data_IF_579493350922
#
_entry.id   IF_579493350922
#
_cell.length_a   1.000
_cell.length_b   1.000
_cell.length_c   1.000
_cell.angle_alpha   90.00
_cell.angle_beta   90.00
_cell.angle_gamma   90.00
#
_symmetry.space_group_name_H-M   'P 1'
#
loop_
_entity.id
_entity.type
_entity.pdbx_description
1 polymer ?
#
# COMPACT_ATOMS: atom_id res chain seq x y z
N UNK A 1 36.43 -18.07 -14.23
CA UNK A 1 35.17 -18.95 -13.69
C UNK A 1 34.11 -17.09 -13.43
N UNK A 2 33.49 -17.27 -14.19
CA UNK A 2 32.18 -16.25 -14.21
C UNK A 2 31.33 -16.92 -13.33
N UNK A 3 30.92 -16.55 -11.95
CA UNK A 3 29.45 -16.39 -11.21
C UNK A 3 28.50 -16.66 -12.09
N UNK A 4 27.83 -17.28 -12.55
CA UNK A 4 26.39 -17.20 -12.78
C UNK A 4 25.33 -16.88 -11.45
N UNK A 5 24.14 -15.71 -12.02
CA UNK A 5 23.50 -15.05 -11.03
C UNK A 5 22.67 -16.16 -10.14
N UNK A 6 22.75 -16.32 -9.05
CA UNK A 6 22.08 -16.65 -8.18
C UNK A 6 20.18 -15.87 -8.25
N UNK A 7 19.61 -16.65 -9.19
CA UNK A 7 18.32 -16.28 -9.43
C UNK A 7 17.04 -16.66 -7.77
N UNK A 8 17.42 -16.03 -6.50
CA UNK A 8 16.59 -16.52 -5.78
C UNK A 8 15.43 -16.16 -6.34
N UNK A 9 14.85 -17.70 -6.16
CA UNK A 9 12.96 -18.15 -6.62
C UNK A 9 11.95 -17.46 -5.16
N UNK A 10 11.75 -16.47 -5.98
CA UNK A 10 10.57 -15.63 -5.15
C UNK A 10 9.46 -16.65 -3.89
N UNK A 11 9.63 -16.67 -2.76
CA UNK A 11 8.70 -17.73 -2.13
C UNK A 11 7.41 -17.21 -2.29
N UNK A 12 6.55 -18.48 -2.11
CA UNK A 12 5.05 -17.93 -3.15
C UNK A 12 4.09 -17.22 -2.18
N UNK A 13 4.53 -16.91 -0.74
CA UNK A 13 4.13 -15.69 -0.12
C UNK A 13 4.89 -14.57 0.15
N UNK A 14 5.85 -14.14 -1.20
CA UNK A 14 6.11 -13.43 -1.37
C UNK A 14 5.58 -12.20 -2.66
N UNK A 15 5.26 -13.22 -2.80
CA UNK A 15 4.83 -13.29 -4.65
C UNK A 15 3.14 -12.75 -4.09
N UNK A 16 2.70 -13.48 -3.34
CA UNK A 16 1.30 -13.29 -3.49
C UNK A 16 1.26 -12.04 -2.69
N UNK A 17 2.24 -11.40 -1.67
CA UNK A 17 1.98 -10.40 -0.92
C UNK A 17 2.06 -9.16 -2.06
N UNK A 18 3.45 -9.25 -2.62
CA UNK A 18 2.80 -8.38 -3.86
C UNK A 18 2.04 -7.74 -4.76
N UNK A 19 1.75 -8.89 -5.08
CA UNK A 19 -0.01 -8.93 -6.03
C UNK A 19 -0.92 -7.86 -5.21
N UNK A 20 -1.02 -8.26 -3.72
CA UNK A 20 -2.35 -7.58 -3.50
C UNK A 20 -1.69 -6.16 -3.00
N UNK A 21 -0.14 -5.89 -2.79
CA UNK A 21 -0.02 -4.53 -2.79
C UNK A 21 -0.21 -3.95 -3.92
N UNK A 22 0.75 -4.38 -5.04
CA UNK A 22 0.41 -4.08 -6.16
C UNK A 22 -1.08 -3.24 -6.56
N UNK A 23 -2.00 -5.03 -6.53
CA UNK A 23 -3.43 -4.05 -6.78
C UNK A 23 -4.17 -2.66 -5.81
N UNK A 24 -3.46 -2.82 -4.25
CA UNK A 24 -4.18 -2.42 -3.19
C UNK A 24 -2.98 -0.63 -4.29
N UNK A 25 -2.42 -0.51 -4.46
CA UNK A 25 -1.68 0.60 -4.57
C UNK A 25 -2.50 1.04 -6.05
N UNK A 26 -2.45 0.22 -7.28
CA UNK A 26 -3.06 0.55 -8.40
C UNK A 26 -4.79 0.87 -8.25
N UNK A 27 -4.93 0.18 -7.59
CA UNK A 27 -6.51 0.34 -7.77
C UNK A 27 -7.59 1.22 -6.49
N UNK A 28 -6.77 1.50 -5.21
CA UNK A 28 -7.27 2.27 -4.55
C UNK A 28 -6.45 3.40 -4.13
N UNK A 29 -4.90 3.53 -3.93
CA UNK A 29 -4.03 4.63 -3.39
C UNK A 29 -4.18 5.45 -4.37
N UNK A 30 -3.67 5.10 -6.04
CA UNK A 30 -3.37 6.14 -6.75
C UNK A 30 -4.60 5.92 -7.56
N UNK A 31 -6.13 5.61 -7.62
CA UNK A 31 -6.75 5.81 -8.22
C UNK A 31 -7.23 6.89 -8.20
N UNK A 32 -7.56 8.02 -9.22
CA UNK A 32 -8.08 8.84 -9.42
C UNK A 32 -9.79 8.88 -10.20
N UNK A 33 -10.29 7.54 -9.24
CA UNK A 33 -12.09 7.75 -9.44
C UNK A 33 -12.42 7.46 -8.43
N UNK A 34 -13.70 7.32 -8.49
CA UNK A 34 -14.86 6.60 -6.55
C UNK A 34 -14.05 5.09 -6.17
N UNK A 35 -13.71 5.68 -4.77
CA UNK A 35 -13.52 4.89 -3.98
C UNK A 35 -14.19 3.44 -3.73
N UNK A 36 -14.22 2.33 -4.39
CA UNK A 36 -14.18 1.33 -4.26
C UNK A 36 -14.24 0.26 -2.85
N UNK A 37 -14.98 1.22 -1.71
CA UNK A 37 -14.92 0.28 -0.09
C UNK A 37 -14.41 -1.62 -0.13
N UNK A 38 -15.20 -1.87 -1.15
CA UNK A 38 -14.74 -3.24 -0.97
C UNK A 38 -13.07 -3.75 -1.32
N UNK A 39 -12.79 -3.18 -2.12
CA UNK A 39 -11.17 -3.28 -2.44
C UNK A 39 -10.11 -2.89 -1.01
N UNK A 40 -11.07 -1.87 -0.15
CA UNK A 40 -9.82 -1.82 0.98
C UNK A 40 -10.42 -2.79 1.49
N UNK A 41 -11.88 -3.83 2.24
CA UNK A 41 -12.24 -4.19 3.18
C UNK A 41 -11.19 -5.52 2.22
N UNK A 42 -11.45 -6.20 1.34
CA UNK A 42 -10.56 -7.35 0.81
C UNK A 42 -8.94 -7.13 1.32
N UNK A 43 -8.29 -6.08 0.72
CA UNK A 43 -6.84 -5.81 1.35
C UNK A 43 -6.61 -5.77 2.82
N UNK A 44 -6.99 -5.05 3.49
CA UNK A 44 -6.71 -4.76 4.28
C UNK A 44 -7.33 -5.46 6.07
N UNK A 45 -6.27 -6.12 7.40
CA UNK A 45 -7.31 -6.04 8.30
C UNK A 45 -8.42 -5.67 9.16
N UNK A 46 -8.70 -5.93 9.99
CA UNK A 46 -9.64 -5.66 10.57
C UNK A 46 -9.24 -4.28 11.47
N UNK A 47 -8.05 -4.75 11.81
CA UNK A 47 -6.90 -3.31 12.58
C UNK A 47 -6.81 -2.69 11.79
N UNK A 48 -6.54 -2.65 10.83
CA UNK A 48 -5.92 -1.70 9.64
C UNK A 48 -7.10 -0.87 9.05
N UNK A 49 -8.44 -1.73 8.91
CA UNK A 49 -9.36 -1.02 8.85
C UNK A 49 -10.27 0.44 9.83
N UNK A 50 -9.98 0.16 10.71
CA UNK A 50 -10.02 0.79 12.22
C UNK A 50 -9.66 2.08 11.77
N UNK A 51 -7.97 1.89 11.95
CA UNK A 51 -7.32 2.93 11.84
C UNK A 51 -7.64 3.93 10.42
N UNK A 52 -7.98 3.46 9.18
CA UNK A 52 -8.18 4.08 8.10
C UNK A 52 -10.09 4.18 8.56
N UNK A 53 -11.07 3.78 9.03
CA UNK A 53 -12.14 5.02 9.53
C UNK A 53 -11.62 6.10 10.44
N UNK A 54 -11.19 5.50 11.72
CA UNK A 54 -10.49 6.99 12.02
C UNK A 54 -9.70 8.26 11.42
N UNK A 55 -8.40 7.61 10.44
CA UNK A 55 -8.35 8.75 9.93
C UNK A 55 -9.00 9.31 8.66
N UNK A 56 -10.76 8.77 8.37
CA UNK A 56 -11.57 9.39 7.71
C UNK A 56 -11.86 10.71 8.79
N UNK A 57 -12.98 9.87 9.87
CA UNK A 57 -13.60 10.84 10.73
C UNK A 57 -12.68 11.75 11.26
N UNK A 58 -11.40 11.69 11.43
CA UNK A 58 -10.74 13.06 11.79
C UNK A 58 -11.10 14.40 10.86
N UNK A 59 -10.67 13.86 9.60
CA UNK A 59 -10.97 15.09 8.72
C UNK A 59 -12.29 14.92 7.69
N UNK A 60 -13.12 14.32 7.99
CA UNK A 60 -14.22 14.10 6.95
C UNK A 60 -15.57 14.04 8.12
N UNK A 61 -16.92 14.66 8.00
CA UNK A 61 -18.00 13.95 7.94
C UNK A 61 -18.58 12.90 7.36
N UNK A 62 -19.16 11.63 8.34
CA UNK A 62 -19.35 10.45 8.00
C UNK A 62 -18.61 9.10 7.83
N UNK A 63 -19.05 8.20 6.74
CA UNK A 63 -18.29 7.10 6.34
C UNK A 63 -17.78 6.41 5.53
N UNK A 64 -16.26 6.51 5.97
CA UNK A 64 -15.39 5.85 4.70
C UNK A 64 -14.12 5.33 5.23
N UNK A 65 -13.11 5.40 4.66
CA UNK A 65 -11.54 5.01 4.67
C UNK A 65 -10.84 5.81 4.56
N UNK A 66 -9.89 6.49 4.95
CA UNK A 66 -8.69 7.66 4.91
C UNK A 66 -7.39 6.89 4.46
N UNK A 67 -7.97 6.55 3.20
CA UNK A 67 -6.41 6.01 1.73
C UNK A 67 -5.89 6.87 1.80
N UNK A 68 -5.76 8.16 1.94
CA UNK A 68 -4.71 9.32 1.56
C UNK A 68 -3.64 9.19 2.27
N UNK A 69 -3.63 8.77 3.85
CA UNK A 69 -2.77 7.93 4.54
C UNK A 69 -1.47 7.33 4.18
N UNK A 70 -1.58 6.42 2.74
CA UNK A 70 -0.65 5.78 1.87
C UNK A 70 -0.20 6.59 1.39
N UNK A 71 -0.69 8.07 1.15
CA UNK A 71 0.03 9.11 0.08
C UNK A 71 0.93 10.14 0.22
N UNK A 72 1.28 10.89 -0.80
CA UNK A 72 2.71 12.06 -0.84
C UNK A 72 1.72 13.19 0.04
N UNK A 73 0.10 13.32 0.12
CA UNK A 73 -0.48 14.57 0.26
C UNK A 73 -0.55 15.71 -0.54
N UNK A 74 0.04 15.15 -1.97
CA UNK A 74 -0.13 16.32 -2.80
C UNK A 74 -1.45 16.69 -3.41
N UNK A 75 -1.31 18.26 -3.46
CA UNK A 75 -2.94 18.91 -4.04
C UNK A 75 -2.57 19.03 -5.62
N UNK A 76 -3.33 18.75 -6.63
CA UNK A 76 -3.13 18.43 -7.65
C UNK A 76 -1.42 17.51 -7.60
N UNK A 77 -1.12 18.00 -9.18
CA UNK A 77 -0.42 16.83 -9.82
C UNK A 77 -0.07 16.77 -11.34
N UNK A 78 1.26 15.97 -12.07
CA UNK A 78 0.81 16.25 -13.02
C UNK A 78 -0.20 14.44 -13.85
N UNK A 79 -0.95 14.50 -13.62
CA UNK A 79 -1.43 13.42 -13.45
C UNK A 79 -0.99 11.54 -13.65
N UNK A 80 0.51 11.96 -13.53
CA UNK A 80 1.45 10.51 -13.50
C UNK A 80 1.35 9.54 -12.26
N UNK A 81 0.47 9.10 -12.26
CA UNK A 81 0.39 8.01 -10.70
C UNK A 81 0.96 6.58 -10.83
N UNK A 82 1.29 5.70 -10.16
CA UNK A 82 1.71 4.39 -10.28
C UNK A 82 2.78 3.89 -9.30
N UNK A 83 2.48 2.50 -9.05
CA UNK A 83 3.57 1.35 -8.49
C UNK A 83 5.27 1.44 -9.61
N UNK A 84 6.09 2.02 -8.69
CA UNK A 84 7.34 2.34 -9.18
C UNK A 84 8.24 0.86 -8.91
N UNK A 85 8.00 0.54 -7.34
CA UNK A 85 9.27 -0.84 -6.91
C UNK A 85 8.21 -1.27 -6.03
N UNK A 86 8.16 -2.73 -5.36
CA UNK A 86 7.48 -3.66 -4.43
C UNK A 86 8.70 -3.99 -3.81
N UNK A 87 9.61 -3.87 -2.55
CA UNK A 87 10.39 -4.80 -2.43
C UNK A 87 10.35 -5.36 -0.58
N UNK A 88 10.36 -6.57 -0.58
CA UNK A 88 10.72 -6.89 0.93
C UNK A 88 12.17 -6.58 1.48
N UNK A 89 11.69 -5.94 2.94
CA UNK A 89 12.50 -5.37 3.88
C UNK A 89 13.07 -6.42 4.47
N UNK A 90 12.23 -6.56 5.35
CA UNK A 90 12.19 -7.75 6.72
C UNK A 90 11.52 -8.86 6.90
N UNK A 91 11.15 -9.83 7.19
CA UNK A 91 10.22 -10.67 7.37
C UNK A 91 9.24 -10.56 6.36
N UNK A 92 7.78 -9.75 6.77
CA UNK A 92 6.95 -9.22 5.63
C UNK A 92 6.31 -7.91 5.86
N UNK A 93 7.50 -7.41 6.27
CA UNK A 93 7.28 -5.90 5.98
C UNK A 93 7.81 -5.81 4.65
N UNK A 94 7.69 -4.52 3.40
CA UNK A 94 7.75 -4.46 2.33
C UNK A 94 7.69 -2.48 2.06
N UNK A 95 8.90 -2.65 1.25
CA UNK A 95 8.94 -1.36 0.58
C UNK A 95 7.79 -0.80 -0.38
N UNK A 96 7.27 0.45 -0.46
CA UNK A 96 6.32 0.35 -1.87
C UNK A 96 6.61 1.59 -1.88
N UNK A 97 7.04 1.58 -3.41
CA UNK A 97 7.74 3.19 -3.87
C UNK A 97 6.32 3.42 -5.01
N UNK A 98 5.97 4.46 -5.22
CA UNK A 98 5.44 4.88 -6.23
C UNK A 98 5.61 6.45 -6.69
N UNK A 99 4.69 6.59 -7.34
CA UNK A 99 4.54 7.99 -7.82
C UNK A 99 3.21 8.60 -7.94
N UNK A 100 3.23 9.63 -7.31
CA UNK A 100 1.86 10.27 -6.80
C UNK A 100 1.69 11.83 -7.74
N UNK A 101 1.03 11.53 -8.55
CA UNK A 101 1.00 13.43 -9.61
C UNK A 101 2.26 13.85 -9.98
N UNK A 102 3.12 13.06 -9.90
CA UNK A 102 4.31 13.54 -10.30
C UNK A 102 5.56 13.26 -8.84
N UNK A 103 4.67 13.22 -7.95
CA UNK A 103 5.89 13.02 -6.42
C UNK A 103 6.38 12.03 -6.47
N UNK A 104 7.28 11.55 -5.57
CA UNK A 104 7.65 9.92 -5.63
C UNK A 104 7.37 9.56 -3.86
N UNK A 105 7.06 9.27 -3.85
CA UNK A 105 6.73 8.76 -2.54
C UNK A 105 7.15 7.31 -2.07
N UNK A 106 7.05 7.08 -0.76
CA UNK A 106 7.55 5.63 -0.08
C UNK A 106 7.04 5.12 1.32
N UNK A 107 5.76 3.78 1.24
CA UNK A 107 5.60 3.35 2.34
C UNK A 107 6.17 2.24 2.79
N UNK A 108 6.20 1.72 4.04
CA UNK A 108 6.69 0.50 4.37
C UNK A 108 4.94 0.06 5.26
N UNK A 109 4.77 -1.09 4.45
CA UNK A 109 3.45 -2.00 4.94
C UNK A 109 3.92 -3.02 6.03
N UNK A 110 3.37 -3.56 6.60
CA UNK A 110 3.42 -5.24 7.27
C UNK A 110 1.96 -5.42 6.39
N UNK A 111 2.97 -6.89 5.89
CA UNK A 111 1.52 -7.96 5.58
C UNK A 111 1.40 -8.97 6.74
N UNK A 112 0.38 -9.65 6.42
CA UNK A 112 0.01 -10.59 7.78
C UNK A 112 -0.28 -12.21 6.84
N UNK A 113 -0.83 -12.57 7.07
CA UNK A 113 -1.48 -13.87 6.67
C UNK A 113 -3.10 -13.84 7.44
N UNK A 114 -3.87 -13.57 7.44
CA UNK A 114 -5.09 -13.63 7.88
C UNK A 114 -6.07 -14.67 7.38
N UNK A 115 -6.72 -15.46 7.95
CA UNK A 115 -7.65 -16.32 7.49
C UNK A 115 -7.80 -17.00 5.98
N UNK A 116 -6.06 -17.35 5.81
CA UNK A 116 -5.40 -18.14 4.85
C UNK A 116 -5.08 -17.32 3.83
N UNK A 117 -5.39 -15.73 3.78
CA UNK A 117 -4.91 -14.97 2.84
C UNK A 117 -3.88 -13.88 3.56
N UNK A 118 -3.20 -13.14 2.15
CA UNK A 118 -2.45 -12.00 2.40
C UNK A 118 -3.48 -10.77 2.94
N UNK A 119 -3.27 -9.85 3.73
CA UNK A 119 -3.24 -8.84 3.94
C UNK A 119 -2.71 -7.78 4.65
N UNK A 120 -2.85 -6.68 4.65
CA UNK A 120 -1.85 -4.93 5.04
C UNK A 120 -2.81 -5.20 6.51
N UNK A 121 -1.64 -5.07 7.56
CA UNK A 121 -2.19 -5.09 8.63
C UNK A 121 -1.66 -3.67 9.39
N UNK A 122 -0.83 -3.29 8.82
CA UNK A 122 -0.59 -1.54 9.39
C UNK A 122 0.85 -1.31 8.26
N UNK A 123 0.49 0.26 8.64
CA UNK A 123 1.53 0.80 7.94
C UNK A 123 2.69 1.15 8.82
N UNK A 124 4.10 0.69 8.57
CA UNK A 124 5.24 0.67 9.73
C UNK A 124 5.85 2.10 9.49
N UNK A 125 6.16 2.60 8.86
CA UNK A 125 7.04 3.95 8.13
C UNK A 125 6.30 4.51 6.97
N UNK A 126 5.88 5.63 7.27
CA UNK A 126 5.65 6.61 5.91
C UNK A 126 6.88 8.01 5.26
N UNK A 127 6.79 8.11 4.42
CA UNK A 127 8.00 9.66 4.30
C UNK A 127 6.66 10.65 4.43
N UNK A 128 7.02 11.16 5.29
CA UNK A 128 6.38 12.45 5.26
C UNK A 128 4.65 12.53 4.53
N UNK A 129 3.74 11.76 5.59
CA UNK A 129 2.46 11.50 4.95
C UNK A 129 1.43 12.35 5.86
N UNK A 130 -0.08 12.95 5.69
CA UNK A 130 -0.71 13.71 5.20
C UNK A 130 -0.93 13.37 7.31
N UNK A 131 -0.87 14.74 8.03
CA UNK A 131 -1.02 14.61 9.37
C UNK A 131 -2.09 14.14 9.92
#
# INVERSE_FOLDING_TARGET
MEKAPVVEKKSASTAADEAVLRRFYTEVVLYDGKLDEKKVETACTPAMLRELRKAYVDEYDGTGYGIWIFRTCINGGDNTAGVLQISQRSGRDYVVRYNDGGVKGETIVRMVTHNGRPMIAKIVCRDKGCR
#
